data_IF_804314292210
#
_entry.id   IF_804314292210
#
_cell.length_a   1.000
_cell.length_b   1.000
_cell.length_c   1.000
_cell.angle_alpha   90.00
_cell.angle_beta   90.00
_cell.angle_gamma   90.00
#
_symmetry.space_group_name_H-M   'P 1'
#
loop_
_entity.id
_entity.type
_entity.pdbx_description
1 polymer ?
#
# COMPACT_ATOMS: atom_id res chain seq x y z
N UNK A 1 -2.12 14.36 13.61
CA UNK A 1 -3.03 13.24 14.60
C UNK A 1 -3.55 14.07 15.57
N UNK A 2 -4.96 14.86 15.33
CA UNK A 2 -4.86 16.25 15.91
C UNK A 2 -5.20 16.00 17.06
N UNK A 3 -5.50 14.59 17.81
CA UNK A 3 -5.73 14.28 19.18
C UNK A 3 -4.45 14.01 20.10
N UNK A 4 -3.74 13.26 19.14
CA UNK A 4 -1.97 13.02 19.22
C UNK A 4 -0.97 14.42 19.58
N UNK A 5 -1.40 15.17 18.42
CA UNK A 5 -0.92 16.76 18.74
C UNK A 5 -1.16 17.23 20.08
N UNK A 6 -2.23 17.11 20.36
CA UNK A 6 -3.06 18.08 21.69
C UNK A 6 -2.65 17.09 22.77
N UNK A 7 -2.62 15.88 22.99
CA UNK A 7 -2.08 15.48 24.23
C UNK A 7 0.14 15.08 24.03
N UNK A 8 0.51 15.39 23.19
CA UNK A 8 1.76 15.50 23.08
C UNK A 8 2.44 16.98 23.10
N UNK A 9 1.25 17.80 23.33
CA UNK A 9 1.90 19.28 23.23
C UNK A 9 3.06 19.19 21.50
N UNK A 10 2.33 18.95 20.33
CA UNK A 10 3.50 18.88 19.44
C UNK A 10 5.04 18.70 19.96
N UNK A 11 5.69 17.63 20.92
CA UNK A 11 7.22 17.62 21.93
C UNK A 11 7.19 16.25 21.22
N UNK A 12 6.47 15.50 20.82
CA UNK A 12 6.86 13.75 20.69
C UNK A 12 6.81 13.72 19.39
N UNK A 13 7.56 12.88 18.13
CA UNK A 13 7.23 13.04 16.63
C UNK A 13 6.42 11.81 16.43
N UNK A 14 5.27 11.94 15.58
CA UNK A 14 4.25 10.60 15.51
C UNK A 14 5.15 9.65 14.56
N UNK A 15 5.14 8.21 14.83
CA UNK A 15 5.90 7.90 13.66
C UNK A 15 5.01 6.39 13.48
N UNK A 16 4.67 6.15 12.17
CA UNK A 16 4.32 5.04 11.44
C UNK A 16 5.49 4.55 10.59
N UNK A 17 5.06 2.86 11.33
CA UNK A 17 6.89 2.01 11.07
C UNK A 17 6.41 1.11 10.00
N UNK A 18 5.32 0.61 9.82
CA UNK A 18 4.89 -1.15 8.96
C UNK A 18 3.82 -0.77 9.27
N UNK A 19 3.45 -1.29 7.77
CA UNK A 19 2.29 -1.12 6.72
C UNK A 19 2.37 -2.85 6.82
N UNK A 20 1.08 -3.71 7.61
CA UNK A 20 0.66 -5.10 7.16
C UNK A 20 -0.92 -5.13 7.49
N UNK A 21 -1.22 -6.61 7.00
CA UNK A 21 -2.31 -6.95 7.24
C UNK A 21 -2.16 -8.21 8.14
N UNK A 22 -3.64 -8.77 8.61
CA UNK A 22 -3.80 -10.27 8.90
C UNK A 22 -2.98 -11.17 7.69
N UNK A 23 -3.42 -11.13 6.73
CA UNK A 23 -3.37 -11.68 5.16
C UNK A 23 -1.25 -11.88 4.99
N UNK A 24 -0.57 -10.81 5.38
CA UNK A 24 0.85 -10.51 4.92
C UNK A 24 1.10 -9.48 5.96
N UNK A 25 2.71 -9.24 6.08
CA UNK A 25 3.41 -8.40 6.64
C UNK A 25 3.68 -7.54 5.20
N UNK A 26 3.57 -6.38 4.66
CA UNK A 26 4.43 -5.58 3.75
C UNK A 26 4.69 -4.80 3.20
N UNK A 27 5.25 -4.07 4.51
CA UNK A 27 6.14 -3.15 4.55
C UNK A 27 6.79 -2.38 5.65
N UNK A 28 7.71 -1.32 5.34
CA UNK A 28 7.91 -0.33 6.24
C UNK A 28 8.37 1.18 6.13
N UNK A 29 7.91 2.01 6.75
CA UNK A 29 8.70 3.42 6.72
C UNK A 29 10.19 3.24 6.91
N UNK A 30 10.92 3.96 5.65
CA UNK A 30 12.14 4.12 5.88
C UNK A 30 12.45 5.90 6.45
N UNK A 31 11.57 6.67 6.29
CA UNK A 31 11.45 7.63 7.19
C UNK A 31 10.79 7.99 8.27
N UNK A 32 10.69 6.80 9.24
CA UNK A 32 10.37 7.11 10.52
C UNK A 32 9.33 8.06 11.17
N UNK A 33 10.63 9.17 11.13
CA UNK A 33 10.12 10.59 11.15
C UNK A 33 9.70 11.93 10.18
N UNK A 34 9.44 11.30 9.36
CA UNK A 34 8.55 12.18 8.40
C UNK A 34 6.85 12.71 8.55
N UNK A 35 7.03 13.69 8.10
CA UNK A 35 5.88 14.10 8.58
C UNK A 35 4.80 13.44 8.31
N UNK A 36 3.69 13.05 9.22
CA UNK A 36 2.63 12.17 9.29
C UNK A 36 1.60 12.12 7.72
N UNK A 37 1.60 13.28 6.90
CA UNK A 37 0.82 13.24 5.50
C UNK A 37 2.11 13.15 4.42
N UNK A 38 3.09 12.64 5.03
CA UNK A 38 4.08 12.02 4.01
C UNK A 38 4.57 10.77 3.94
N UNK A 39 4.48 10.08 4.53
CA UNK A 39 4.48 8.89 4.79
C UNK A 39 4.65 8.00 3.93
N UNK A 40 5.63 6.98 3.62
CA UNK A 40 5.39 6.31 2.46
C UNK A 40 5.74 4.83 2.83
N UNK A 41 5.68 4.12 2.59
CA UNK A 41 6.00 2.40 2.60
C UNK A 41 6.63 1.76 1.93
N UNK A 42 8.00 1.27 2.02
CA UNK A 42 8.55 0.19 1.57
C UNK A 42 8.03 -0.96 1.11
N UNK A 43 7.53 -1.60 0.45
CA UNK A 43 7.43 -2.80 -0.15
C UNK A 43 8.43 -3.92 0.35
N UNK A 44 8.50 -4.91 1.04
CA UNK A 44 9.71 -6.06 1.31
C UNK A 44 9.56 -7.22 0.41
N UNK A 45 10.21 -7.22 -0.56
CA UNK A 45 10.04 -7.88 -2.13
C UNK A 45 10.23 -9.08 -1.26
N UNK A 46 10.92 -9.57 -0.13
CA UNK A 46 11.15 -11.27 0.74
C UNK A 46 10.13 -11.84 1.55
N UNK A 47 8.89 -10.92 1.37
CA UNK A 47 7.22 -11.14 2.55
C UNK A 47 6.31 -12.25 1.68
N UNK A 48 6.22 -11.68 0.34
CA UNK A 48 5.37 -12.53 -0.62
C UNK A 48 5.66 -12.19 -2.11
N UNK A 49 5.04 -12.04 -2.92
CA UNK A 49 4.85 -11.94 -4.33
C UNK A 49 3.92 -10.60 -4.66
N UNK A 50 3.79 -9.64 -5.29
CA UNK A 50 3.10 -8.32 -5.28
C UNK A 50 3.20 -7.86 -6.59
N UNK A 51 1.50 -7.50 -6.73
CA UNK A 51 1.23 -7.61 -8.60
C UNK A 51 -0.32 -6.45 -7.56
N UNK A 52 0.01 -5.47 -8.73
CA UNK A 52 -0.86 -4.55 -8.71
C UNK A 52 -2.06 -4.01 -9.58
N UNK A 53 -3.63 -3.98 -9.24
CA UNK A 53 -4.64 -3.48 -10.41
C UNK A 53 -4.62 -2.26 -10.21
N UNK A 54 -4.65 -1.56 -12.05
CA UNK A 54 -4.36 0.01 -12.06
C UNK A 54 -5.69 0.74 -11.61
N UNK A 55 -5.42 1.30 -10.97
CA UNK A 55 -6.87 2.18 -10.53
C UNK A 55 -6.93 3.72 -11.17
N UNK A 56 -8.37 4.34 -11.85
CA UNK A 56 -8.60 5.42 -12.34
C UNK A 56 -7.93 6.79 -11.14
N UNK A 57 -8.37 7.99 -11.61
CA UNK A 57 -7.48 9.07 -11.08
C UNK A 57 -8.11 9.32 -9.71
N UNK A 58 -9.83 9.09 -9.25
CA UNK A 58 -10.32 9.14 -8.55
C UNK A 58 -10.04 7.62 -7.65
N UNK A 59 -9.17 6.71 -7.82
CA UNK A 59 -9.01 5.67 -6.75
C UNK A 59 -10.10 4.35 -6.97
N UNK A 60 -10.92 5.29 -8.65
CA UNK A 60 -12.19 3.82 -8.81
C UNK A 60 -11.47 3.12 -9.73
N UNK A 61 -11.59 1.75 -9.72
CA UNK A 61 -11.45 0.97 -10.73
C UNK A 61 -11.51 1.37 -12.41
N UNK A 62 -10.42 1.63 -12.98
CA UNK A 62 -10.09 2.34 -14.06
C UNK A 62 -11.11 1.15 -15.28
N UNK A 63 -11.47 0.30 -15.11
CA UNK A 63 -12.01 -0.81 -15.34
C UNK A 63 -13.36 -1.29 -15.45
N UNK A 64 -14.26 -1.37 -15.40
CA UNK A 64 -15.91 -1.57 -15.16
C UNK A 64 -15.69 -3.53 -15.29
N UNK A 65 -14.86 -3.95 -13.81
CA UNK A 65 -15.14 -5.16 -13.43
C UNK A 65 -16.86 -5.64 -13.00
N UNK A 66 -17.12 -6.49 -13.11
CA UNK A 66 -17.99 -7.14 -12.78
C UNK A 66 -17.50 -7.37 -11.59
N UNK A 67 -17.67 -7.35 -10.38
CA UNK A 67 -17.11 -7.73 -9.41
C UNK A 67 -17.36 -9.25 -9.03
N UNK A 68 -17.57 -10.11 -9.94
CA UNK A 68 -17.32 -11.81 -9.71
C UNK A 68 -16.80 -11.70 -11.15
N UNK A 69 -16.19 -10.88 -12.02
CA UNK A 69 -15.27 -11.31 -12.87
C UNK A 69 -13.92 -11.52 -12.61
N UNK A 70 -13.07 -12.58 -13.01
CA UNK A 70 -11.59 -12.66 -12.66
C UNK A 70 -10.82 -11.56 -13.46
N UNK A 71 -9.88 -10.88 -12.77
CA UNK A 71 -9.01 -9.44 -13.27
C UNK A 71 -7.85 -10.29 -14.47
N UNK A 72 -7.88 -10.45 -15.67
CA UNK A 72 -7.16 -10.77 -16.98
C UNK A 72 -5.72 -10.59 -15.89
N UNK A 73 -4.77 -11.62 -15.84
CA UNK A 73 -3.13 -11.67 -15.15
C UNK A 73 -2.36 -10.19 -15.98
N UNK A 74 -2.94 -10.32 -18.07
CA UNK A 74 -2.44 -9.33 -18.37
C UNK A 74 -2.71 -7.88 -18.27
N UNK A 75 -3.69 -7.63 -17.25
CA UNK A 75 -3.47 -6.39 -16.19
C UNK A 75 -2.76 -6.21 -15.15
N UNK A 76 -2.45 -7.14 -14.54
CA UNK A 76 -1.65 -7.18 -13.43
C UNK A 76 -0.29 -6.38 -13.92
N UNK A 77 0.32 -5.33 -12.70
CA UNK A 77 1.94 -5.02 -12.90
C UNK A 77 2.28 -5.26 -11.51
N UNK A 78 3.94 -6.24 -11.96
CA UNK A 78 4.47 -6.18 -11.46
C UNK A 78 4.93 -5.07 -10.41
N UNK A 79 5.83 -5.59 -9.10
CA UNK A 79 6.25 -4.47 -7.98
C UNK A 79 7.22 -3.31 -8.62
N UNK A 80 7.79 -3.98 -9.45
CA UNK A 80 8.76 -3.13 -10.12
C UNK A 80 8.67 -2.36 -11.56
N UNK A 81 7.44 -2.43 -12.18
CA UNK A 81 6.48 -1.71 -13.06
C UNK A 81 5.39 -0.79 -12.54
N UNK A 82 5.59 -0.32 -11.62
CA UNK A 82 4.45 0.61 -11.03
C UNK A 82 5.07 1.80 -11.55
N UNK A 83 4.08 2.58 -11.53
CA UNK A 83 4.66 3.99 -12.22
C UNK A 83 4.01 5.08 -11.15
N UNK A 84 5.14 6.10 -10.87
CA UNK A 84 4.78 7.19 -9.70
C UNK A 84 3.71 8.44 -10.06
N UNK A 85 2.99 8.13 -9.24
CA UNK A 85 1.61 9.17 -9.59
C UNK A 85 0.19 8.50 -9.76
N UNK A 86 0.41 6.85 -10.01
CA UNK A 86 -0.50 5.80 -10.48
C UNK A 86 -1.16 5.89 -9.39
N UNK A 87 -2.59 5.13 -9.24
CA UNK A 87 -3.18 4.69 -8.26
C UNK A 87 -3.58 3.32 -8.54
N UNK A 88 -3.14 2.02 -7.57
CA UNK A 88 -3.12 0.54 -7.75
C UNK A 88 -4.10 0.05 -6.57
N UNK A 89 -4.66 -1.39 -7.06
CA UNK A 89 -4.51 -2.09 -5.84
C UNK A 89 -4.18 -3.06 -5.49
N UNK A 90 -3.72 -2.96 -4.41
CA UNK A 90 -2.70 -4.44 -3.80
C UNK A 90 -3.27 -5.56 -4.10
N UNK A 91 -2.72 -6.43 -4.93
CA UNK A 91 -2.82 -8.11 -4.91
C UNK A 91 -1.52 -8.72 -4.32
N UNK A 92 -1.79 -9.62 -3.64
CA UNK A 92 -0.50 -10.21 -2.95
C UNK A 92 -0.98 -11.66 -3.02
N UNK A 93 0.44 -12.46 -3.15
CA UNK A 93 0.61 -14.19 -2.76
C UNK A 93 1.43 -14.49 -2.18
N UNK A 94 1.15 -15.16 -1.05
CA UNK A 94 1.63 -15.23 0.51
C UNK A 94 2.30 -16.93 -0.14
N UNK A 95 3.42 -17.13 0.91
CA UNK A 95 3.41 -18.46 1.45
C UNK A 95 2.94 -19.19 2.25
N UNK A 96 1.64 -18.94 2.24
CA UNK A 96 0.30 -20.01 3.19
C UNK A 96 -0.15 -20.49 2.08
N UNK A 97 -0.09 -19.87 0.59
CA UNK A 97 -1.11 -19.94 -0.37
C UNK A 97 -2.45 -19.60 -0.49
N UNK A 98 -2.32 -18.10 -0.08
CA UNK A 98 -3.55 -17.05 -0.84
C UNK A 98 -2.60 -16.25 -1.80
#
# INVERSE_FOLDING_TARGET
VPALEHYCEGKLPLVCTMYASSECYFGVNLKPLCDPNDVAFTLLPNMGYYEFIPLGHNGTLLMNFDENEHVPNDKLVDLVNVKLGCFYELVITTFAGM
#
